data_IF_786608718493
#
_entry.id   IF_786608718493
#
_cell.length_a   1.000
_cell.length_b   1.000
_cell.length_c   1.000
_cell.angle_alpha   90.00
_cell.angle_beta   90.00
_cell.angle_gamma   90.00
#
_symmetry.space_group_name_H-M   'P 1'
#
loop_
_entity.id
_entity.type
_entity.pdbx_description
1 polymer ?
#
# COMPACT_ATOMS: atom_id res chain seq x y z
N UNK A 1 -15.97 -1.02 9.17
CA UNK A 1 -16.63 -2.03 8.48
C UNK A 1 -15.51 -2.96 8.29
N UNK A 2 -14.26 -3.24 7.55
CA UNK A 2 -13.82 -4.41 7.06
C UNK A 2 -12.24 -4.31 7.26
N UNK A 3 -11.75 -2.98 8.34
CA UNK A 3 -10.47 -2.72 8.89
C UNK A 3 -9.74 -2.07 8.25
N UNK A 4 -9.76 -0.65 8.31
CA UNK A 4 -8.60 0.47 7.86
C UNK A 4 -8.13 -0.03 9.59
N UNK A 5 -8.43 0.22 10.64
CA UNK A 5 -7.80 -0.07 11.84
C UNK A 5 -7.68 -1.43 11.86
N UNK A 6 -8.50 -2.52 12.17
CA UNK A 6 -7.52 -3.71 12.52
C UNK A 6 -6.78 -4.18 11.47
N UNK A 7 -6.94 -4.36 10.82
CA UNK A 7 -5.76 -5.10 9.40
C UNK A 7 -5.28 -4.08 9.03
N UNK A 8 -5.14 -2.71 8.70
CA UNK A 8 -4.40 -1.64 7.41
C UNK A 8 -3.33 -1.04 8.83
N UNK A 9 -4.38 -0.47 9.67
CA UNK A 9 -3.27 0.33 10.98
C UNK A 9 -2.51 -0.22 11.58
N UNK A 10 -3.03 -1.71 12.07
CA UNK A 10 -2.48 -2.66 12.88
C UNK A 10 -0.82 -2.92 12.14
N UNK A 11 -1.15 -3.14 11.06
CA UNK A 11 -0.10 -4.29 9.85
C UNK A 11 0.72 -2.74 9.76
N UNK A 12 0.64 -1.47 9.63
CA UNK A 12 1.34 -0.20 9.49
C UNK A 12 1.94 0.25 10.44
N UNK A 13 1.52 0.13 11.79
CA UNK A 13 2.21 0.18 12.76
C UNK A 13 3.12 -0.92 13.32
N UNK A 14 2.83 -2.26 12.97
CA UNK A 14 3.96 -3.16 13.30
C UNK A 14 4.92 -3.00 11.92
N UNK A 15 4.46 -2.51 11.06
CA UNK A 15 6.10 -1.97 9.79
C UNK A 15 6.50 -1.00 10.30
N UNK A 16 5.67 0.13 10.89
CA UNK A 16 6.71 1.11 11.45
C UNK A 16 7.62 0.76 12.47
N UNK A 17 7.28 -0.05 13.42
CA UNK A 17 8.09 -0.81 14.57
C UNK A 17 8.86 -1.46 14.29
N UNK A 18 8.85 -2.17 13.27
CA UNK A 18 9.80 -3.00 12.45
C UNK A 18 11.30 -2.14 12.29
N UNK A 19 10.74 -1.57 11.02
CA UNK A 19 11.40 -0.62 10.30
C UNK A 19 12.20 0.53 11.42
N UNK A 20 11.80 0.90 12.17
CA UNK A 20 12.61 1.86 12.90
C UNK A 20 13.96 1.08 14.38
N UNK A 21 12.90 -0.37 14.40
CA UNK A 21 14.25 -1.35 15.36
C UNK A 21 15.21 -1.79 14.38
N UNK A 22 15.05 -2.25 13.09
CA UNK A 22 15.64 -3.41 12.15
C UNK A 22 16.72 -2.11 11.49
N UNK A 23 16.39 -0.71 11.50
CA UNK A 23 17.11 0.14 10.92
C UNK A 23 17.60 -0.08 9.56
N UNK A 24 18.13 0.90 8.47
CA UNK A 24 17.85 1.31 7.23
C UNK A 24 18.71 -0.05 6.49
N UNK A 25 18.45 -0.03 5.63
CA UNK A 25 19.15 -1.01 4.66
C UNK A 25 20.58 -0.79 4.42
N UNK A 26 21.72 -1.35 4.31
CA UNK A 26 22.96 -0.74 3.65
C UNK A 26 23.18 -0.16 2.31
N UNK A 27 23.63 0.61 2.74
CA UNK A 27 23.25 2.36 1.58
C UNK A 27 22.33 2.81 1.26
N UNK A 28 21.23 2.77 1.95
CA UNK A 28 20.04 3.29 1.79
C UNK A 28 20.25 4.64 2.42
N UNK A 29 20.82 5.45 2.92
CA UNK A 29 21.24 6.40 3.54
C UNK A 29 22.74 6.83 3.72
N UNK A 30 23.25 7.69 2.96
CA UNK A 30 24.60 8.60 2.99
C UNK A 30 24.80 9.06 4.17
N UNK A 31 26.55 9.42 4.67
CA UNK A 31 26.51 10.13 5.92
C UNK A 31 25.84 11.73 5.83
N UNK A 32 25.28 12.01 4.91
CA UNK A 32 24.71 13.57 4.89
C UNK A 32 23.90 13.44 5.18
N UNK A 33 23.04 12.34 4.85
CA UNK A 33 21.63 12.21 5.17
C UNK A 33 20.79 11.93 3.67
N UNK A 34 21.30 12.00 2.66
CA UNK A 34 20.78 11.83 1.53
C UNK A 34 20.43 10.27 0.85
N UNK A 35 19.04 10.00 0.08
CA UNK A 35 18.79 9.09 0.25
C UNK A 35 19.14 8.64 -1.24
N UNK A 36 19.79 7.33 -1.04
CA UNK A 36 20.23 6.53 -2.30
C UNK A 36 18.67 5.43 -2.32
N UNK A 37 18.51 5.29 -3.97
CA UNK A 37 17.04 4.92 -4.50
C UNK A 37 17.78 3.39 -4.16
N UNK A 38 16.92 2.44 -4.14
CA UNK A 38 17.07 0.85 -3.93
C UNK A 38 15.69 0.48 -4.59
N UNK A 39 16.00 0.28 -6.18
CA UNK A 39 14.47 0.23 -7.15
C UNK A 39 14.34 -1.15 -6.77
N UNK A 40 12.76 -1.43 -6.90
CA UNK A 40 12.30 -2.59 -7.25
C UNK A 40 12.70 -3.76 -7.63
N UNK A 41 12.64 -4.85 -7.80
CA UNK A 41 13.29 -5.88 -8.52
C UNK A 41 12.55 -5.78 -10.03
N UNK A 42 11.09 -6.13 -9.44
CA UNK A 42 10.24 -5.95 -10.98
C UNK A 42 8.87 -5.12 -11.05
N UNK A 43 8.85 -4.03 -11.63
CA UNK A 43 7.46 -2.86 -11.29
C UNK A 43 6.73 -3.82 -12.24
N UNK A 44 6.21 -4.09 -13.16
CA UNK A 44 5.38 -5.15 -13.41
C UNK A 44 5.23 -6.09 -12.57
N UNK A 45 5.82 -6.81 -11.87
CA UNK A 45 5.22 -7.64 -11.08
C UNK A 45 4.76 -7.10 -10.04
N UNK A 46 4.71 -5.97 -9.12
CA UNK A 46 4.28 -5.40 -8.10
C UNK A 46 2.98 -4.89 -8.82
N UNK A 47 2.93 -4.41 -10.23
CA UNK A 47 1.66 -3.73 -10.29
C UNK A 47 0.56 -4.92 -11.35
N UNK A 48 1.38 -6.25 -11.17
CA UNK A 48 0.10 -7.70 -11.20
C UNK A 48 -0.76 -7.80 -9.78
N UNK A 49 0.47 -7.39 -8.64
CA UNK A 49 0.35 -8.04 -7.21
C UNK A 49 -0.82 -6.87 -6.63
N UNK A 50 -0.76 -5.65 -7.00
CA UNK A 50 -1.74 -4.58 -6.70
C UNK A 50 -3.33 -4.97 -7.57
N UNK A 51 -2.85 -5.58 -8.81
CA UNK A 51 -4.10 -5.65 -9.54
C UNK A 51 -4.74 -7.10 -8.96
N UNK A 52 -4.43 -8.12 -8.21
CA UNK A 52 -4.61 -9.16 -7.72
C UNK A 52 -5.44 -8.45 -6.37
N UNK A 53 -4.59 -8.04 -5.68
CA UNK A 53 -4.93 -6.85 -4.44
C UNK A 53 -6.86 -6.48 -4.65
N UNK A 54 -6.33 -5.38 -5.66
CA UNK A 54 -7.55 -4.81 -6.00
C UNK A 54 -8.76 -5.50 -6.07
N UNK A 55 -8.44 -7.40 -6.94
CA UNK A 55 -9.81 -7.88 -7.45
C UNK A 55 -9.64 -8.45 -6.03
N UNK A 56 -8.84 -8.87 -5.47
CA UNK A 56 -9.03 -9.24 -4.08
C UNK A 56 -10.39 -8.38 -2.96
N UNK A 57 -9.86 -7.12 -2.96
CA UNK A 57 -10.68 -6.21 -1.95
C UNK A 57 -11.72 -6.34 -2.32
N UNK A 58 -12.56 -7.18 -3.64
CA UNK A 58 -13.99 -7.35 -3.71
C UNK A 58 -14.40 -8.40 -2.31
N UNK A 59 -13.84 -9.36 -2.00
CA UNK A 59 -13.85 -10.25 -1.55
C UNK A 59 -13.82 -9.55 0.32
N UNK A 60 -12.65 -8.93 0.11
CA UNK A 60 -12.84 -8.35 1.67
C UNK A 60 -13.33 -7.21 2.47
N UNK A 61 -14.25 -6.18 1.36
CA UNK A 61 -14.63 -4.80 1.65
C UNK A 61 -16.07 -5.72 2.02
N UNK A 62 -16.92 -5.92 0.19
CA UNK A 62 -18.60 -6.60 0.53
C UNK A 62 -18.32 -7.40 1.06
N UNK A 63 -17.46 -8.63 1.21
CA UNK A 63 -17.64 -9.70 1.66
C UNK A 63 -17.79 -9.34 3.58
N UNK A 64 -17.12 -8.20 4.12
CA UNK A 64 -17.31 -7.95 5.16
C UNK A 64 -19.06 -7.22 5.62
N UNK A 65 -19.86 -7.80 4.82
CA UNK A 65 -21.20 -7.27 5.29
C UNK A 65 -22.00 -8.80 5.90
N UNK A 66 -21.29 -10.08 5.61
CA UNK A 66 -21.40 -11.19 6.06
C UNK A 66 -22.91 -11.72 6.22
N UNK A 67 -23.23 -11.19 4.76
CA UNK A 67 -24.88 -11.39 4.33
C UNK A 67 -24.94 -10.78 2.93
N UNK A 68 -26.32 -11.54 2.22
CA UNK A 68 -26.44 -11.13 1.10
C UNK A 68 -28.24 -10.96 0.71
N UNK A 69 -28.76 -11.02 1.65
CA UNK A 69 -30.10 -10.94 1.75
C UNK A 69 -30.25 -10.02 2.74
N UNK A 70 -31.90 -9.13 2.22
CA UNK A 70 -32.50 -7.81 2.66
C UNK A 70 -31.10 -6.79 2.89
N UNK A 71 -31.20 -5.86 3.83
CA UNK A 71 -30.07 -4.95 3.89
C UNK A 71 -28.82 -4.89 3.50
N UNK A 72 -28.19 -6.69 4.38
CA UNK A 72 -26.86 -6.92 3.28
C UNK A 72 -26.80 -6.77 1.94
N UNK A 73 -27.87 -7.00 0.95
CA UNK A 73 -27.22 -6.93 -0.67
C UNK A 73 -27.15 -5.55 -0.66
N UNK A 74 -27.57 -4.58 -0.13
CA UNK A 74 -27.18 -3.20 -0.41
C UNK A 74 -26.13 -2.60 0.50
N UNK A 75 -25.60 -3.20 1.52
CA UNK A 75 -24.19 -2.96 1.92
C UNK A 75 -23.06 -3.40 1.17
N UNK A 76 -23.49 -5.02 0.55
CA UNK A 76 -22.40 -5.32 -0.20
C UNK A 76 -21.86 -4.83 -1.73
N UNK A 77 -23.14 -3.99 -1.86
CA UNK A 77 -23.81 -3.26 -3.49
C UNK A 77 -22.71 -2.06 -3.10
N UNK A 78 -22.98 -1.04 -2.11
CA UNK A 78 -22.56 0.15 -2.20
C UNK A 78 -20.38 0.09 -1.38
N UNK A 79 -20.18 -0.94 -0.66
CA UNK A 79 -19.00 -1.57 -0.05
C UNK A 79 -18.19 -1.82 -1.66
N UNK A 80 -18.76 -2.31 -3.03
CA UNK A 80 -18.36 -3.11 -3.37
C UNK A 80 -18.01 -1.92 -4.72
N UNK A 81 -18.84 -0.82 -4.98
CA UNK A 81 -18.90 0.43 -5.34
C UNK A 81 -18.01 1.41 -4.82
N UNK A 82 -17.78 1.64 -3.65
CA UNK A 82 -16.95 2.21 -2.76
C UNK A 82 -15.31 2.41 -3.01
N UNK A 83 -15.39 0.75 -2.63
CA UNK A 83 -14.32 0.08 -3.38
C UNK A 83 -13.45 0.08 -4.44
N UNK A 84 -14.19 0.28 -5.68
CA UNK A 84 -13.58 0.30 -6.92
C UNK A 84 -13.14 2.16 -7.14
N UNK A 85 -14.45 2.80 -6.47
CA UNK A 85 -13.96 4.32 -7.04
C UNK A 85 -12.94 5.35 -6.41
N UNK A 86 -12.70 4.42 -4.39
CA UNK A 86 -11.86 4.80 -3.89
C UNK A 86 -10.67 4.28 -4.09
N UNK A 87 -10.14 3.54 -4.86
CA UNK A 87 -8.76 2.37 -4.86
C UNK A 87 -8.70 3.57 -6.58
N UNK A 88 -9.05 3.39 -7.44
CA UNK A 88 -9.34 4.55 -8.25
C UNK A 88 -8.83 5.60 -8.74
N UNK A 89 -9.29 6.49 -7.51
CA UNK A 89 -9.15 7.66 -7.29
C UNK A 89 -8.15 7.76 -6.32
N UNK A 90 -7.52 6.90 -5.54
CA UNK A 90 -6.30 6.87 -4.83
C UNK A 90 -5.25 6.44 -6.13
N UNK A 91 -4.88 6.15 -6.72
CA UNK A 91 -4.39 5.72 -8.11
C UNK A 91 -4.05 6.66 -8.87
N UNK A 92 -5.31 7.41 -9.17
CA UNK A 92 -4.78 8.80 -10.01
C UNK A 92 -4.70 9.82 -9.48
N UNK A 93 -5.05 10.38 -8.22
CA UNK A 93 -4.36 11.17 -7.40
C UNK A 93 -2.91 11.15 -6.83
N UNK A 94 -2.18 9.88 -6.48
CA UNK A 94 -1.00 10.00 -6.52
C UNK A 94 0.16 9.92 -7.57
N UNK A 95 -0.67 9.60 -8.65
CA UNK A 95 -0.15 9.94 -10.25
C UNK A 95 0.17 11.40 -11.04
N UNK A 96 -1.29 12.21 -10.54
CA UNK A 96 -1.46 13.43 -10.36
C UNK A 96 -0.40 14.02 -9.70
N UNK A 97 -0.13 13.64 -8.59
CA UNK A 97 0.42 14.57 -7.27
C UNK A 97 2.10 13.74 -8.06
N UNK A 98 2.62 12.92 -8.24
CA UNK A 98 3.92 12.97 -8.75
C UNK A 98 4.12 13.78 -9.96
N UNK A 99 3.61 13.88 -10.99
CA UNK A 99 3.40 14.39 -12.17
C UNK A 99 3.79 15.65 -12.01
N UNK A 100 2.57 16.06 -11.47
CA UNK A 100 2.03 17.81 -11.59
C UNK A 100 2.74 18.55 -10.19
N UNK A 101 2.56 18.10 -9.17
CA UNK A 101 3.17 18.61 -8.01
C UNK A 101 4.56 18.17 -6.80
N UNK A 102 4.68 17.39 -7.22
CA UNK A 102 5.59 16.78 -6.61
C UNK A 102 7.04 17.49 -6.95
N UNK A 103 7.99 17.85 -6.32
CA UNK A 103 9.68 17.86 -7.05
C UNK A 103 10.05 17.21 -8.13
N UNK A 104 9.62 15.85 -7.94
CA UNK A 104 10.18 14.60 -9.25
C UNK A 104 9.58 15.21 -10.46
N UNK A 105 8.15 16.07 -10.20
CA UNK A 105 7.27 16.09 -11.71
C UNK A 105 7.83 15.02 -13.18
N UNK A 106 7.48 13.60 -12.02
CA UNK A 106 7.58 12.98 -13.34
C UNK A 106 6.58 11.60 -12.64
N UNK A 107 5.56 10.98 -13.47
CA UNK A 107 4.92 10.12 -13.25
C UNK A 107 5.35 9.08 -12.42
N UNK A 108 5.41 8.03 -11.33
CA UNK A 108 5.78 7.24 -10.78
C UNK A 108 5.46 5.79 -10.66
N UNK A 109 5.33 4.95 -11.42
CA UNK A 109 4.51 3.74 -11.54
C UNK A 109 4.56 2.90 -9.96
N UNK A 110 5.62 3.00 -9.22
CA UNK A 110 5.17 2.68 -8.32
C UNK A 110 4.64 2.87 -6.77
N UNK A 111 4.88 4.25 -6.61
CA UNK A 111 3.89 4.99 -6.35
C UNK A 111 2.11 5.49 -6.75
N UNK A 112 1.85 5.06 -8.05
CA UNK A 112 0.60 4.93 -8.68
C UNK A 112 0.06 3.99 -8.17
N UNK A 113 1.24 2.55 -8.10
CA UNK A 113 -0.04 2.12 -6.98
C UNK A 113 0.19 1.32 -6.19
N UNK A 114 0.85 2.39 -4.93
CA UNK A 114 0.45 2.08 -3.81
C UNK A 114 -0.55 3.33 -3.63
N UNK A 115 -1.03 4.38 -4.37
CA UNK A 115 -2.11 5.26 -4.69
C UNK A 115 -3.50 4.47 -4.40
N UNK A 116 -3.29 3.09 -5.45
CA UNK A 116 -4.59 2.22 -5.64
C UNK A 116 -4.60 1.80 -4.12
N UNK A 117 -3.33 1.37 -3.91
CA UNK A 117 -3.69 0.31 -2.72
C UNK A 117 -3.82 1.59 -1.19
N UNK A 118 -3.57 2.65 -1.59
CA UNK A 118 -3.89 3.63 -0.80
C UNK A 118 -5.47 4.00 -0.13
N UNK A 119 -6.20 4.22 -1.69
CA UNK A 119 -7.40 4.30 -1.76
C UNK A 119 -8.19 3.13 -1.15
N UNK A 120 -7.64 2.20 -2.00
CA UNK A 120 -8.15 1.00 -1.06
C UNK A 120 -8.44 0.68 0.33
N UNK A 121 -7.50 1.14 1.33
CA UNK A 121 -7.10 0.79 2.67
C UNK A 121 -7.78 2.15 3.11
N UNK A 122 -8.01 3.42 2.46
CA UNK A 122 -8.57 4.67 3.40
C UNK A 122 -9.74 4.32 3.68
N UNK A 123 -10.81 3.42 1.88
CA UNK A 123 -12.37 3.12 1.93
C UNK A 123 -12.49 1.99 3.03
N UNK A 124 -11.78 0.91 3.65
CA UNK A 124 -11.96 -0.03 4.12
C UNK A 124 -12.69 0.09 5.47
N UNK A 125 -12.44 0.38 6.16
CA UNK A 125 -13.44 1.08 7.58
C UNK A 125 -15.16 1.74 6.83
N UNK A 126 -14.90 2.96 6.54
CA UNK A 126 -16.28 3.73 5.56
C UNK A 126 -16.92 3.07 4.80
N UNK A 127 -16.22 2.24 3.51
CA UNK A 127 -17.11 1.40 2.65
C UNK A 127 -18.44 1.48 2.17
N UNK A 128 -19.21 0.67 3.75
CA UNK A 128 -21.03 0.84 3.62
C UNK A 128 -21.17 2.07 4.78
N UNK A 129 -20.78 2.99 5.28
CA UNK A 129 -21.00 3.96 5.87
C UNK A 129 -21.11 5.22 4.63
N UNK A 130 -20.43 5.22 4.13
CA UNK A 130 -20.14 6.95 3.55
C UNK A 130 -21.06 6.34 1.80
N UNK A 131 -21.21 8.18 1.32
CA UNK A 131 -21.89 8.17 -0.05
C UNK A 131 -20.63 7.51 -1.17
N UNK A 132 -20.98 7.20 -2.56
CA UNK A 132 -20.06 7.01 -3.62
C UNK A 132 -19.20 8.44 -3.80
N UNK A 133 -19.54 9.58 -3.62
CA UNK A 133 -18.76 10.89 -3.68
C UNK A 133 -18.14 10.77 -2.89
N UNK A 134 -17.88 10.89 -1.49
CA UNK A 134 -17.53 10.66 -0.39
C UNK A 134 -16.43 9.53 -0.52
N UNK A 135 -16.89 8.61 -1.02
CA UNK A 135 -15.70 7.67 -1.56
C UNK A 135 -14.55 7.84 -2.61
N UNK A 136 -14.71 8.91 -3.71
CA UNK A 136 -13.86 9.30 -4.38
C UNK A 136 -13.08 10.42 -3.73
N UNK A 137 -13.77 11.11 -2.86
CA UNK A 137 -12.89 12.12 -1.94
C UNK A 137 -11.84 11.18 -1.28
N UNK A 138 -12.13 10.39 -0.27
CA UNK A 138 -11.50 9.37 0.76
C UNK A 138 -9.84 8.97 -0.55
N UNK A 139 -10.40 9.12 -1.49
CA UNK A 139 -9.37 7.81 -2.21
C UNK A 139 -8.49 9.34 -2.64
N UNK A 140 -9.01 9.95 -3.05
CA UNK A 140 -8.03 11.67 -3.61
C UNK A 140 -7.20 12.00 -2.49
N UNK A 141 -7.39 12.13 -1.47
CA UNK A 141 -6.51 12.22 -0.34
C UNK A 141 -6.02 11.22 -0.19
N UNK A 142 -6.12 9.94 0.28
CA UNK A 142 -5.47 8.91 0.51
C UNK A 142 -4.47 8.43 -0.47
N UNK A 143 -4.35 9.18 -2.07
CA UNK A 143 -3.30 8.88 -2.93
C UNK A 143 -2.17 9.99 -3.16
N UNK A 144 -2.82 11.19 -2.30
CA UNK A 144 -2.34 12.04 -1.82
C UNK A 144 -1.14 12.02 -0.43
N UNK A 145 -1.87 11.25 0.85
CA UNK A 145 -1.01 11.00 1.78
C UNK A 145 -0.09 10.25 1.58
N UNK A 146 -0.22 9.14 0.82
CA UNK A 146 1.13 8.11 0.50
C UNK A 146 1.80 8.56 0.13
N UNK A 147 1.90 9.72 -0.87
CA UNK A 147 3.10 10.35 -1.35
C UNK A 147 3.79 11.28 -0.15
N UNK A 148 2.95 11.77 0.40
CA UNK A 148 3.60 13.00 1.35
C UNK A 148 4.23 11.85 2.14
N UNK A 149 3.55 11.20 2.89
CA UNK A 149 3.97 10.19 4.02
C UNK A 149 5.36 9.29 3.61
N UNK A 150 5.31 8.92 2.34
CA UNK A 150 6.69 8.22 1.99
C UNK A 150 8.41 9.76 1.65
N UNK A 151 7.78 10.54 1.54
CA UNK A 151 8.62 11.14 1.53
C UNK A 151 9.37 12.02 3.17
N UNK A 152 8.11 12.03 3.89
CA UNK A 152 8.06 12.13 5.11
C UNK A 152 9.16 10.97 5.33
N UNK A 153 8.82 10.04 5.23
CA UNK A 153 9.54 9.00 6.19
C UNK A 153 11.06 8.79 5.42
N UNK A 154 11.23 8.93 4.31
CA UNK A 154 12.77 9.55 3.58
C UNK A 154 13.32 10.46 4.35
N UNK A 155 12.93 11.67 4.93
CA UNK A 155 13.38 13.07 5.39
C UNK A 155 13.63 12.30 6.60
N UNK A 156 12.90 11.74 7.38
CA UNK A 156 13.59 10.82 8.77
C UNK A 156 14.77 9.90 8.94
N UNK A 157 14.78 9.40 7.53
CA UNK A 157 15.98 8.25 7.75
C UNK A 157 15.47 7.02 8.06
N UNK A 158 13.92 6.48 8.03
CA UNK A 158 13.13 5.69 8.05
C UNK A 158 12.50 4.61 6.73
N UNK A 159 14.04 3.76 6.83
CA UNK A 159 13.71 2.53 5.65
C UNK A 159 12.50 1.94 5.19
N UNK A 160 11.63 2.17 4.95
CA UNK A 160 10.34 1.14 4.47
C UNK A 160 10.56 0.87 2.85
N UNK A 161 10.86 -0.48 2.89
CA UNK A 161 11.33 -1.00 1.70
C UNK A 161 10.29 -0.71 0.49
N UNK A 162 8.92 -1.22 1.17
CA UNK A 162 7.68 -1.40 0.38
C UNK A 162 6.84 -0.06 0.16
N UNK A 163 7.08 0.62 0.87
CA UNK A 163 5.91 1.97 1.37
C UNK A 163 4.81 1.21 2.17
N UNK A 164 4.72 0.47 3.42
CA UNK A 164 4.06 -0.28 3.92
C UNK A 164 3.48 0.70 5.17
N UNK A 165 4.23 1.48 5.86
CA UNK A 165 3.50 2.57 6.48
C UNK A 165 3.19 3.30 5.78
N UNK A 166 3.30 3.99 4.29
CA UNK A 166 2.59 5.30 3.86
C UNK A 166 0.96 4.22 3.47
N UNK A 167 1.22 3.43 2.80
CA UNK A 167 0.03 2.57 2.73
C UNK A 167 -1.33 1.92 3.52
N UNK A 168 -0.55 1.55 4.30
CA UNK A 168 -1.00 0.74 5.54
C UNK A 168 -1.36 1.88 6.91
N UNK A 169 -0.32 2.22 7.52
CA UNK A 169 -0.66 3.15 8.38
C UNK A 169 -1.39 4.36 8.59
N UNK A 170 -0.06 5.64 7.33
CA UNK A 170 -0.83 6.66 7.41
C UNK A 170 -2.19 6.77 6.27
N UNK A 171 -2.73 5.75 5.92
CA UNK A 171 -3.96 5.72 4.93
C UNK A 171 -5.09 4.97 5.69
N UNK A 172 -4.81 3.61 6.77
CA UNK A 172 -5.46 3.28 7.70
C UNK A 172 -6.10 4.29 8.68
N UNK A 173 -4.84 5.09 9.59
CA UNK A 173 -5.36 6.32 10.32
C UNK A 173 -6.95 7.35 9.43
N UNK A 174 -6.30 7.87 8.28
CA UNK A 174 -7.39 8.43 7.45
C UNK A 174 -8.70 7.20 7.10
N UNK A 175 -8.60 6.05 7.02
CA UNK A 175 -9.46 5.67 6.50
C UNK A 175 -10.67 5.52 8.01
N UNK A 176 -9.91 5.17 9.11
CA UNK A 176 -10.92 5.28 10.54
C UNK A 176 -11.12 6.93 10.63
N UNK A 177 -10.67 7.58 10.77
CA UNK A 177 -11.13 8.98 10.61
C UNK A 177 -12.44 9.18 9.52
N UNK A 178 -12.18 8.57 8.33
CA UNK A 178 -13.25 9.13 7.61
C UNK A 178 -14.36 8.83 7.78
N UNK A 179 -14.24 7.28 8.41
CA UNK A 179 -15.68 7.38 8.80
C UNK A 179 -16.53 8.37 9.88
N UNK A 180 -15.36 8.70 10.83
CA UNK A 180 -16.48 9.68 11.57
C UNK A 180 -16.75 11.72 11.00
N UNK A 181 -16.07 11.20 9.50
CA UNK A 181 -16.64 12.79 8.97
C UNK A 181 -17.36 12.51 8.01
N UNK A 182 -17.82 11.23 7.29
CA UNK A 182 -18.27 10.50 6.41
C UNK A 182 -19.21 10.11 6.36
N UNK A 183 -19.45 9.78 7.61
CA UNK A 183 -20.58 8.56 7.76
C UNK A 183 -21.94 9.02 7.76
N UNK A 184 -22.58 8.25 6.69
CA UNK A 184 -23.83 9.39 5.56
C UNK A 184 -25.20 9.12 6.41
N UNK A 185 -25.29 8.04 7.75
CA UNK A 185 -26.28 7.51 8.14
C UNK A 185 -27.09 6.47 7.37
N UNK A 186 -26.58 5.45 7.12
CA UNK A 186 -26.76 4.65 6.06
C UNK A 186 -27.46 3.41 7.39
N UNK A 187 -29.00 3.40 7.01
CA UNK A 187 -29.85 2.90 7.85
C UNK A 187 -29.74 1.44 8.05
N UNK A 188 -29.37 0.87 6.61
CA UNK A 188 -28.80 -0.98 6.61
C UNK A 188 -27.91 -1.41 7.30
N UNK A 189 -26.90 -0.23 7.87
CA UNK A 189 -25.84 -1.01 9.34
C UNK A 189 -25.98 -1.09 10.32
N UNK A 190 -27.72 -0.95 10.79
CA UNK A 190 -28.25 -1.18 12.37
C UNK A 190 -27.98 -2.39 12.17
N UNK A 191 -29.06 -3.56 11.09
CA UNK A 191 -28.84 -4.92 10.82
C UNK A 191 -26.93 -5.59 11.08
N UNK A 192 -26.10 -4.84 10.55
CA UNK A 192 -24.78 -5.14 10.64
C UNK A 192 -24.18 -5.18 12.22
N UNK A 193 -24.37 -4.14 12.51
CA UNK A 193 -23.29 -3.19 13.49
C UNK A 193 -24.13 -3.87 15.12
N UNK A 194 -25.51 -4.02 14.98
CA UNK A 194 -26.30 -3.97 16.30
C UNK A 194 -26.87 -2.73 17.15
N UNK A 195 -26.46 -1.75 15.86
CA UNK A 195 -26.39 -0.35 16.86
C UNK A 195 -27.45 0.01 16.02
N UNK A 196 -29.20 0.85 16.34
CA UNK A 196 -29.97 0.88 15.83
C UNK A 196 -30.06 2.35 15.48
N UNK A 197 -29.50 3.19 16.14
CA UNK A 197 -28.86 4.38 15.18
C UNK A 197 -28.51 4.75 14.14
N UNK A 198 -28.62 5.05 13.14
CA UNK A 198 -27.46 5.22 11.76
C UNK A 198 -26.49 5.87 12.17
N UNK A 199 -25.28 5.50 11.61
CA UNK A 199 -23.94 5.70 12.04
C UNK A 199 -23.79 7.20 11.39
N UNK A 200 -23.98 8.47 11.72
CA UNK A 200 -23.25 9.86 11.06
C UNK A 200 -21.87 10.37 11.34
N UNK A 201 -21.72 11.14 10.74
CA UNK A 201 -20.39 11.54 10.62
C UNK A 201 -20.33 13.10 10.49
N UNK A 202 -19.49 13.71 11.03
CA UNK A 202 -19.86 15.31 11.03
C UNK A 202 -19.99 16.12 10.31
N UNK A 203 -20.28 15.41 9.03
CA UNK A 203 -20.62 16.91 7.46
C UNK A 203 -22.39 15.91 7.83
N UNK A 204 -22.54 14.97 8.28
CA UNK A 204 -24.01 14.61 8.61
C UNK A 204 -24.80 14.74 9.98
N UNK A 205 -24.17 15.89 10.46
CA UNK A 205 -24.30 16.09 11.83
C UNK A 205 -24.23 15.70 13.07
N UNK A 206 -23.36 14.27 13.22
CA UNK A 206 -23.12 13.60 13.71
C UNK A 206 -21.79 14.05 14.75
N UNK A 207 -21.57 14.02 15.65
CA UNK A 207 -20.43 14.62 17.09
C UNK A 207 -19.38 13.58 17.34
N UNK A 208 -20.35 12.45 17.98
CA UNK A 208 -19.58 11.60 18.69
C UNK A 208 -19.00 11.27 18.01
N UNK A 209 -18.71 9.87 17.14
CA UNK A 209 -18.14 9.24 15.80
C UNK A 209 -16.73 9.84 15.46
N UNK A 210 -16.43 10.79 15.49
CA UNK A 210 -14.86 11.14 15.43
C UNK A 210 -14.30 10.91 16.48
N UNK A 211 -14.98 11.08 17.71
CA UNK A 211 -14.40 11.09 19.21
C UNK A 211 -13.97 9.39 19.20
N UNK A 212 -15.02 8.60 18.55
CA UNK A 212 -15.12 7.22 18.88
C UNK A 212 -13.99 6.67 17.80
N UNK A 213 -13.80 7.28 16.51
CA UNK A 213 -12.55 7.16 15.59
C UNK A 213 -11.29 7.49 16.17
N UNK A 214 -11.66 8.85 16.94
CA UNK A 214 -9.60 8.91 17.26
C UNK A 214 -9.34 7.82 18.62
N UNK A 215 -10.37 7.53 19.59
CA UNK A 215 -9.92 6.78 20.55
C UNK A 215 -9.34 5.84 19.92
N UNK A 216 -10.27 4.58 18.51
CA UNK A 216 -9.74 4.16 17.76
C UNK A 216 -8.06 4.03 17.03
N UNK A 217 -7.65 4.68 16.66
CA UNK A 217 -5.95 5.28 16.15
C UNK A 217 -5.56 4.96 17.77
N UNK A 218 -5.70 6.18 18.76
CA UNK A 218 -4.56 6.32 19.64
C UNK A 218 -4.68 4.65 20.49
N UNK A 219 -5.49 3.57 20.86
CA UNK A 219 -5.47 2.47 21.08
C UNK A 219 -4.95 1.19 20.29
N UNK A 220 -5.30 1.28 18.55
CA UNK A 220 -4.59 0.66 17.71
C UNK A 220 -3.15 0.73 17.72
N UNK A 221 -3.03 2.73 17.99
CA UNK A 221 -1.45 2.75 17.92
C UNK A 221 -0.54 2.46 19.02
N UNK A 222 -1.37 3.06 19.90
CA UNK A 222 -0.57 2.66 21.48
C UNK A 222 0.05 1.25 21.30
N UNK A 223 -1.22 0.15 21.62
CA UNK A 223 -1.46 -1.27 21.70
C UNK A 223 -0.38 -1.79 20.37
N UNK A 224 -0.55 -1.93 18.84
CA UNK A 224 0.10 -2.27 18.25
C UNK A 224 1.50 -2.20 17.95
N UNK A 225 1.56 -0.37 17.77
CA UNK A 225 3.61 -0.36 17.95
C UNK A 225 4.59 -0.57 19.16
N UNK A 226 3.41 -0.47 20.40
CA UNK A 226 3.95 -0.44 21.65
C UNK A 226 4.63 -1.98 21.44
N UNK A 227 3.64 -3.11 21.40
CA UNK A 227 4.07 -4.40 21.69
C UNK A 227 4.78 -4.91 20.64
N UNK A 228 4.25 -4.46 19.25
CA UNK A 228 5.74 -5.17 18.24
C UNK A 228 7.23 -4.11 18.27
N UNK A 229 6.81 -3.08 19.15
CA UNK A 229 8.06 -2.91 18.55
C UNK A 229 9.08 -3.20 20.68
N UNK A 230 8.59 -3.82 20.97
CA UNK A 230 8.60 -4.10 22.45
C UNK A 230 9.38 -5.67 22.04
N UNK A 231 8.38 -6.49 21.17
CA UNK A 231 8.76 -7.76 20.54
C UNK A 231 10.05 -7.68 19.72
N UNK A 232 10.05 -6.57 18.39
CA UNK A 232 11.22 -6.67 17.73
C UNK A 232 12.54 -6.41 18.87
N UNK A 233 12.65 -5.24 19.49
CA UNK A 233 13.73 -4.85 20.06
C UNK A 233 14.40 -5.97 20.73
N UNK A 234 13.32 -7.00 21.06
CA UNK A 234 14.09 -8.28 22.37
C UNK A 234 14.78 -9.49 21.07
N UNK A 235 14.10 -9.97 19.98
CA UNK A 235 14.95 -10.51 18.83
C UNK A 235 15.91 -9.24 17.86
N UNK A 236 16.06 -8.38 18.17
CA UNK A 236 17.20 -7.50 17.97
C UNK A 236 17.98 -7.91 19.42
N UNK A 237 18.30 -7.64 20.40
CA UNK A 237 18.66 -7.93 21.07
C UNK A 237 19.58 -9.42 21.47
N UNK A 238 18.86 -9.63 21.17
CA UNK A 238 18.62 -11.78 20.45
C UNK A 238 19.65 -11.92 19.32
N UNK A 239 19.72 -11.02 18.68
CA UNK A 239 20.69 -11.18 17.41
C UNK A 239 19.68 -12.28 16.32
N UNK A 240 18.48 -11.79 16.31
CA UNK A 240 17.85 -12.76 15.58
C UNK A 240 16.93 -12.73 14.59
N UNK A 241 16.90 -10.66 14.23
CA UNK A 241 16.48 -10.23 13.12
C UNK A 241 17.00 -9.49 12.04
N UNK A 242 18.24 -9.24 12.01
CA UNK A 242 18.99 -8.98 10.90
C UNK A 242 20.02 -9.45 10.49
N UNK A 243 19.88 -10.00 8.99
CA UNK A 243 20.97 -10.49 8.27
C UNK A 243 22.68 -9.80 8.81
N UNK A 244 23.48 -10.76 8.45
CA UNK A 244 25.08 -10.43 8.45
C UNK A 244 25.12 -9.54 7.39
N UNK A 245 25.80 -8.46 7.52
CA UNK A 245 26.26 -7.29 6.38
C UNK A 245 26.69 -8.16 4.79
N UNK A 246 27.54 -8.95 4.93
CA UNK A 246 28.28 -9.51 4.09
C UNK A 246 26.86 -10.59 3.08
N UNK A 247 25.58 -11.33 3.71
CA UNK A 247 24.71 -11.70 3.37
C UNK A 247 23.84 -10.44 2.75
N UNK A 248 23.63 -9.62 3.37
CA UNK A 248 22.52 -8.40 3.20
C UNK A 248 23.31 -7.86 1.76
N UNK A 249 24.41 -7.40 1.52
CA UNK A 249 24.81 -6.67 0.29
C UNK A 249 25.06 -8.02 -0.78
N UNK A 250 25.13 -9.30 -0.25
CA UNK A 250 25.33 -10.56 -1.44
C UNK A 250 23.44 -10.31 -2.07
N UNK A 251 22.85 -10.15 -1.39
CA UNK A 251 21.53 -10.65 -1.68
C UNK A 251 20.67 -11.79 -0.64
N UNK A 252 19.68 -11.66 -0.27
CA UNK A 252 19.17 -12.86 0.79
C UNK A 252 18.67 -14.45 0.10
N UNK A 253 18.57 -14.28 -1.26
CA UNK A 253 18.00 -15.71 -1.86
C UNK A 253 19.33 -16.78 -1.80
N UNK A 254 20.47 -16.66 -1.79
CA UNK A 254 21.63 -17.86 -1.36
C UNK A 254 21.94 -17.87 -0.30
N UNK A 255 22.27 -17.16 0.59
CA UNK A 255 22.28 -16.85 2.07
C UNK A 255 20.93 -17.78 2.91
N UNK A 256 20.21 -17.47 2.70
CA UNK A 256 18.75 -17.88 3.15
C UNK A 256 18.12 -18.86 2.42
N UNK A 257 18.32 -18.79 1.52
CA UNK A 257 16.89 -19.75 0.54
C UNK A 257 18.05 -20.71 -0.20
N UNK A 258 19.65 -20.84 -0.15
CA UNK A 258 20.11 -21.67 -0.54
C UNK A 258 20.57 -21.58 -2.67
N UNK A 259 19.33 -21.17 -3.05
CA UNK A 259 19.05 -20.87 -4.49
C UNK A 259 19.12 -19.37 -4.65
N UNK A 260 19.12 -18.74 -6.36
CA UNK A 260 19.28 -17.37 -6.49
C UNK A 260 17.53 -17.11 -7.42
N UNK A 261 17.35 -16.04 -6.90
CA UNK A 261 15.77 -16.21 -7.00
C UNK A 261 15.35 -15.90 -8.85
N UNK A 262 16.36 -15.42 -9.48
CA UNK A 262 16.31 -15.63 -10.44
C UNK A 262 17.46 -16.31 -11.48
N UNK A 263 17.70 -16.72 -12.57
CA UNK A 263 18.95 -17.10 -13.60
C UNK A 263 19.80 -16.54 -13.83
N UNK A 264 19.63 -15.31 -14.04
CA UNK A 264 20.52 -13.73 -14.34
C UNK A 264 21.04 -13.41 -13.24
N UNK A 265 20.85 -14.08 -11.36
CA UNK A 265 21.53 -13.30 -10.88
C UNK A 265 23.16 -14.29 -10.53
N UNK A 266 22.76 -15.10 -11.15
CA UNK A 266 24.21 -16.37 -11.24
C UNK A 266 25.63 -15.14 -11.57
N UNK A 267 26.89 -15.30 -11.15
CA UNK A 267 27.31 -14.74 -11.74
C UNK A 267 28.29 -15.58 -13.00
N UNK A 268 28.21 -14.74 -13.88
CA UNK A 268 28.69 -15.12 -15.23
C UNK A 268 27.11 -15.01 -16.31
N UNK A 269 25.76 -15.19 -15.73
CA UNK A 269 25.18 -15.07 -16.63
C UNK A 269 24.38 -13.51 -16.65
N UNK A 270 24.98 -12.23 -15.77
CA UNK A 270 24.95 -11.49 -15.49
C UNK A 270 24.83 -10.71 -16.57
N UNK A 271 25.39 -10.67 -18.31
CA UNK A 271 25.60 -10.20 -18.97
C UNK A 271 24.18 -10.89 -20.54
N UNK A 272 24.21 -12.11 -20.11
CA UNK A 272 23.32 -12.97 -20.94
C UNK A 272 21.47 -12.49 -20.96
N UNK A 273 21.24 -11.05 -20.93
CA UNK A 273 19.92 -10.85 -21.42
C UNK A 273 19.69 -11.74 -22.69
N UNK A 274 18.82 -12.17 -23.06
CA UNK A 274 18.48 -12.41 -24.54
C UNK A 274 17.77 -11.40 -25.04
N UNK A 275 18.63 -10.68 -25.83
CA UNK A 275 18.46 -9.25 -26.81
C UNK A 275 17.24 -10.52 -27.56
N UNK A 276 16.32 -9.41 -27.28
CA UNK A 276 14.62 -9.25 -27.79
C UNK A 276 15.00 -8.75 -28.92
N UNK A 277 15.70 -9.20 -29.65
CA UNK A 277 15.58 -8.41 -31.02
C UNK A 277 14.69 -8.69 -31.70
N UNK A 278 13.26 -7.39 -31.50
CA UNK A 278 12.41 -7.08 -32.76
C UNK A 278 13.20 -7.45 -34.06
N UNK A 279 13.62 -8.59 -34.33
CA UNK A 279 14.03 -8.82 -35.69
C UNK A 279 13.10 -7.87 -37.13
N UNK A 280 14.41 -6.85 -37.48
CA UNK A 280 13.33 -5.90 -38.73
C UNK A 280 13.22 -6.85 -39.91
N UNK A 281 11.86 -6.88 -40.18
CA UNK A 281 11.67 -7.53 -41.27
C UNK A 281 12.83 -7.42 -42.15
N UNK A 282 13.73 -8.34 -42.77
CA UNK A 282 15.08 -8.35 -43.61
C UNK A 282 14.52 -7.45 -45.01
N UNK A 283 14.53 -6.15 -45.26
CA UNK A 283 14.47 -5.28 -46.75
C UNK A 283 15.64 -5.75 -46.78
N UNK A 284 15.51 -6.80 -48.73
CA UNK A 284 16.34 -7.01 -49.32
C UNK A 284 17.97 -6.90 -49.56
N UNK A 285 18.22 -7.60 -49.98
CA UNK A 285 19.76 -7.65 -50.46
C UNK A 285 19.26 -8.73 -51.73
N UNK A 286 18.78 -8.65 -52.60
CA UNK A 286 18.90 -9.48 -53.53
C UNK A 286 19.91 -8.83 -54.64
N UNK A 287 21.08 -9.71 -55.09
CA UNK A 287 21.88 -9.83 -56.49
C UNK A 287 23.15 -9.51 -56.24
N UNK A 288 24.54 -10.19 -55.93
CA UNK A 288 25.48 -10.37 -57.09
C UNK A 288 25.65 -12.22 -56.93
N UNK A 289 26.43 -11.86 -58.78
CA UNK A 289 26.71 -13.99 -58.66
C UNK A 289 28.13 -14.20 -58.29
N UNK A 290 27.88 -15.46 -57.69
CA UNK A 290 29.03 -16.40 -57.80
C UNK A 290 30.39 -15.89 -58.89
N UNK A 291 31.61 -16.17 -58.73
CA UNK A 291 32.82 -16.13 -59.93
C UNK A 291 32.89 -17.91 -59.78
N UNK A 292 32.83 -18.67 -60.71
CA UNK A 292 33.17 -19.99 -61.31
C UNK A 292 33.19 -21.11 -60.34
#
# INVERSE_FOLDING_TARGET
FAGSGVVHMTGGAVGLAIALVLGPRLGRFNKDGTANAIPGHNIPMGILGTVILFFGWFGFNPGSALGIQGAFIDLVSLAAANTLMAGAAGGLSAMLYMWLISPVKKPDPALSVNGVLAGLVAITAPCAFVTPISAVIIGLIAGVLVCLATFALEKMQIDDPVGAVPVHFVNGVWGVLAVGIFAAGNPDTAAWNGIDTAVTGLLYGGTAQIAAQFLEVISIAAFAFGLSYAFFAVLMRMGLLRSDPEAEMAGLDLPEMGIPGYVTDLPGLAGLTPQVGLAQPAASVLAAPVSK
#
